data_IF_883342178317
#
_entry.id   IF_883342178317
#
_cell.length_a   1.000
_cell.length_b   1.000
_cell.length_c   1.000
_cell.angle_alpha   90.00
_cell.angle_beta   90.00
_cell.angle_gamma   90.00
#
_symmetry.space_group_name_H-M   'P 1'
#
loop_
_entity.id
_entity.type
_entity.pdbx_description
1 polymer ?
#
# COMPACT_ATOMS: atom_id res chain seq x y z
N UNK A 1 5.21 4.87 16.91
CA UNK A 1 5.93 3.70 17.34
C UNK A 1 6.12 2.81 16.37
N UNK A 2 5.28 1.95 15.66
CA UNK A 2 5.57 0.87 14.89
C UNK A 2 6.84 1.28 14.07
N UNK A 3 6.33 2.54 13.25
CA UNK A 3 7.45 2.93 12.03
C UNK A 3 8.78 3.18 12.54
N UNK A 4 8.81 3.88 13.78
CA UNK A 4 10.47 3.91 14.55
C UNK A 4 10.93 2.58 14.72
N UNK A 5 10.14 1.78 15.16
CA UNK A 5 10.63 0.23 15.26
C UNK A 5 11.62 -0.23 14.12
N UNK A 6 10.79 -0.36 13.02
CA UNK A 6 10.91 0.22 11.81
C UNK A 6 11.98 0.43 11.15
N UNK A 7 12.41 1.89 11.34
CA UNK A 7 13.32 2.67 10.85
C UNK A 7 14.27 2.47 12.02
N UNK A 8 14.53 2.01 13.00
CA UNK A 8 15.99 1.96 14.22
C UNK A 8 16.07 0.87 14.82
N UNK A 9 15.31 -0.20 15.00
CA UNK A 9 15.32 -1.26 15.22
C UNK A 9 16.47 -2.19 14.31
N UNK A 10 16.18 -1.95 12.58
CA UNK A 10 18.05 -3.06 12.59
C UNK A 10 19.21 -2.04 13.05
N UNK A 11 19.09 -0.90 13.63
CA UNK A 11 19.86 -0.27 13.68
C UNK A 11 20.52 -0.56 15.51
N UNK A 12 19.73 -1.32 16.03
CA UNK A 12 19.54 -1.16 17.34
C UNK A 12 19.85 -0.28 18.23
N UNK A 13 18.88 0.99 17.26
CA UNK A 13 18.36 2.22 18.19
C UNK A 13 17.26 1.90 19.29
N UNK A 14 16.19 3.11 19.29
CA UNK A 14 15.43 2.80 20.10
C UNK A 14 14.37 3.34 19.51
N UNK A 15 13.16 3.02 20.64
CA UNK A 15 11.67 3.29 20.38
C UNK A 15 11.22 4.66 21.51
N UNK A 16 10.13 5.57 21.38
CA UNK A 16 9.74 5.98 22.79
C UNK A 16 8.36 5.85 22.59
N UNK A 17 8.25 5.09 23.33
CA UNK A 17 7.22 4.84 24.10
C UNK A 17 6.71 5.83 25.89
N UNK A 18 5.38 6.58 25.46
CA UNK A 18 5.17 7.42 27.03
C UNK A 18 6.08 7.97 26.98
N UNK A 19 6.37 9.02 26.33
CA UNK A 19 8.01 10.06 26.47
C UNK A 19 9.21 9.07 27.36
N UNK A 20 9.35 7.59 27.52
CA UNK A 20 10.13 6.78 27.79
C UNK A 20 10.93 5.87 26.49
N UNK A 21 12.63 6.14 26.44
CA UNK A 21 13.02 5.64 25.44
C UNK A 21 13.05 4.27 25.93
N UNK A 22 13.35 3.12 24.56
CA UNK A 22 13.40 1.81 24.92
C UNK A 22 14.32 1.57 23.83
N UNK A 23 15.35 0.77 24.43
CA UNK A 23 16.62 0.09 23.52
C UNK A 23 15.65 -1.67 22.52
N UNK A 24 16.03 -1.47 21.41
CA UNK A 24 15.18 -2.40 20.58
C UNK A 24 16.69 -3.22 20.86
N UNK A 25 16.61 -4.00 21.41
CA UNK A 25 17.18 -5.39 21.24
C UNK A 25 17.13 -6.92 20.67
N UNK A 26 15.74 -6.68 19.76
CA UNK A 26 15.01 -7.74 19.52
C UNK A 26 15.61 -7.72 17.51
N UNK A 27 15.88 -8.83 17.05
CA UNK A 27 15.92 -8.54 15.93
C UNK A 27 14.65 -8.26 15.16
N UNK A 28 14.81 -7.15 13.94
CA UNK A 28 13.66 -6.73 13.09
C UNK A 28 13.92 -7.19 12.12
N UNK A 29 13.07 -7.91 11.63
CA UNK A 29 12.71 -8.11 10.23
C UNK A 29 11.20 -7.66 9.45
N UNK A 30 11.43 -6.94 8.40
CA UNK A 30 10.07 -6.44 7.40
C UNK A 30 9.97 -7.05 6.68
N UNK A 31 9.05 -8.42 7.13
CA UNK A 31 8.14 -9.08 5.78
C UNK A 31 7.72 -8.40 4.90
N UNK A 32 8.01 -8.31 3.50
CA UNK A 32 6.83 -7.62 2.74
C UNK A 32 6.90 -8.92 1.80
N UNK A 33 5.08 -8.86 2.23
CA UNK A 33 4.15 -9.90 1.57
C UNK A 33 2.98 -10.37 1.89
N UNK A 34 2.86 -9.88 3.43
CA UNK A 34 1.85 -10.30 4.10
C UNK A 34 0.91 -9.26 4.29
N UNK A 35 0.83 -8.19 3.86
CA UNK A 35 -0.05 -6.65 3.56
C UNK A 35 -1.49 -8.23 2.97
N UNK A 36 -2.37 -7.91 3.85
CA UNK A 36 -3.83 -8.03 2.85
C UNK A 36 -4.00 -6.90 2.20
N UNK A 37 -3.37 -6.10 1.34
CA UNK A 37 -3.43 -5.28 0.53
C UNK A 37 -2.77 -5.32 -0.39
N UNK A 38 -3.82 -6.05 -1.34
CA UNK A 38 -3.27 -6.33 -3.18
C UNK A 38 -2.68 -5.02 -3.27
N UNK A 39 -1.32 -5.30 -3.92
CA UNK A 39 -0.19 -4.28 -4.58
C UNK A 39 -1.05 -4.35 -5.68
N UNK A 40 -0.49 -3.15 -6.51
CA UNK A 40 -1.12 -2.31 -7.68
C UNK A 40 -0.83 -3.38 -8.62
N UNK A 41 -0.21 -4.66 -9.20
CA UNK A 41 -0.33 -5.95 -9.71
C UNK A 41 -1.55 -7.09 -9.70
N UNK A 42 -1.73 -6.85 -8.43
CA UNK A 42 -3.14 -7.34 -7.88
C UNK A 42 -3.99 -6.84 -8.42
N UNK A 43 -4.34 -5.72 -7.71
CA UNK A 43 -5.27 -4.88 -8.44
C UNK A 43 -5.74 -4.95 -9.94
N UNK A 44 -4.46 -4.66 -10.67
CA UNK A 44 -4.59 -4.57 -12.31
C UNK A 44 -5.15 -6.09 -12.95
N UNK A 45 -4.44 -7.36 -12.12
CA UNK A 45 -5.15 -8.61 -12.00
C UNK A 45 -6.60 -8.94 -12.07
N UNK A 46 -7.21 -8.34 -10.43
CA UNK A 46 -8.59 -8.80 -10.52
C UNK A 46 -9.13 -7.89 -11.59
N UNK A 47 -8.89 -6.50 -11.89
CA UNK A 47 -9.82 -6.19 -13.42
C UNK A 47 -9.90 -6.72 -14.28
N UNK A 48 -8.29 -7.15 -14.36
CA UNK A 48 -8.59 -8.11 -16.13
C UNK A 48 -9.53 -9.33 -15.92
N UNK A 49 -9.40 -9.74 -14.72
CA UNK A 49 -10.00 -10.91 -14.41
C UNK A 49 -11.67 -10.94 -14.59
N UNK A 50 -11.84 -9.72 -14.07
CA UNK A 50 -13.61 -9.89 -14.42
C UNK A 50 -14.06 -10.13 -16.13
N UNK A 51 -15.59 -11.30 -15.72
CA UNK A 51 -15.60 -11.46 -16.97
C UNK A 51 -17.17 -10.76 -17.60
N UNK A 52 -17.05 -9.69 -16.65
CA UNK A 52 -18.49 -8.41 -17.64
C UNK A 52 -17.11 -7.17 -16.64
N UNK A 53 -16.27 -6.49 -17.79
CA UNK A 53 -15.94 -5.00 -17.34
C UNK A 53 -16.92 -3.90 -16.40
N UNK A 54 -16.40 -3.35 -15.30
CA UNK A 54 -16.98 -2.29 -15.09
C UNK A 54 -17.15 -1.03 -15.79
N UNK A 55 -18.24 -0.39 -15.90
CA UNK A 55 -17.66 0.61 -16.98
C UNK A 55 -17.25 1.83 -15.73
N UNK A 56 -17.07 1.72 -14.65
CA UNK A 56 -16.95 3.00 -13.72
C UNK A 56 -16.11 1.94 -12.64
N UNK A 57 -14.56 2.94 -12.26
CA UNK A 57 -14.08 2.01 -11.12
C UNK A 57 -13.87 3.86 -10.40
N UNK A 58 -13.97 3.74 -8.82
CA UNK A 58 -13.52 4.33 -8.03
C UNK A 58 -12.60 4.52 -6.95
N UNK A 59 -11.34 4.64 -6.95
CA UNK A 59 -10.19 4.97 -6.28
C UNK A 59 -10.83 5.56 -4.47
N UNK A 60 -10.79 4.65 -3.32
CA UNK A 60 -11.64 5.35 -2.28
C UNK A 60 -10.18 5.34 -1.32
N UNK A 61 -9.19 4.70 -1.43
CA UNK A 61 -8.01 4.56 -0.28
C UNK A 61 -6.86 4.41 -1.06
N UNK A 62 -5.61 4.87 -0.24
CA UNK A 62 -4.45 4.97 -0.84
C UNK A 62 -4.02 6.26 -0.73
N UNK A 63 -2.92 7.19 -0.64
CA UNK A 63 -2.24 8.36 -0.85
C UNK A 63 -2.62 8.72 -1.94
N UNK A 64 -2.81 10.17 -2.36
CA UNK A 64 -3.08 10.52 -3.63
C UNK A 64 -2.02 10.38 -4.37
N UNK A 65 -0.72 10.11 -4.53
CA UNK A 65 0.02 9.67 -5.44
C UNK A 65 0.32 7.92 -6.12
N UNK A 66 -0.81 7.39 -5.03
CA UNK A 66 -0.79 6.14 -5.47
C UNK A 66 -2.22 6.29 -5.96
N UNK A 67 -3.05 6.59 -5.53
CA UNK A 67 -4.50 6.87 -6.53
C UNK A 67 -4.08 7.08 -7.51
N UNK A 68 -3.42 8.71 -8.28
CA UNK A 68 -2.99 8.92 -9.54
C UNK A 68 -2.69 7.67 -10.36
N UNK A 69 -1.08 7.03 -9.48
CA UNK A 69 -0.47 6.02 -10.42
C UNK A 69 -1.03 4.93 -10.42
N UNK A 70 -2.52 4.59 -10.14
CA UNK A 70 -3.00 3.25 -10.04
C UNK A 70 -4.06 3.93 -11.24
N UNK A 71 -4.80 4.53 -11.13
CA UNK A 71 -5.63 5.36 -12.16
C UNK A 71 -5.23 5.77 -13.51
N UNK A 72 -3.49 6.09 -13.69
CA UNK A 72 -3.08 5.90 -15.05
C UNK A 72 -2.94 4.57 -15.50
N UNK A 73 -2.70 3.90 -14.58
CA UNK A 73 -2.67 2.62 -14.94
C UNK A 73 -3.86 1.98 -15.32
N UNK A 74 -4.81 2.00 -14.42
CA UNK A 74 -5.95 1.11 -15.15
C UNK A 74 -6.36 1.97 -16.82
N UNK A 75 -6.42 2.83 -16.80
CA UNK A 75 -7.01 3.96 -17.90
C UNK A 75 -6.40 3.49 -19.13
N UNK A 76 -4.68 3.15 -18.71
CA UNK A 76 -3.89 2.99 -20.42
C UNK A 76 -4.71 1.47 -20.75
N UNK A 77 -4.87 0.68 -19.24
CA UNK A 77 -5.00 -0.53 -19.94
C UNK A 77 -6.71 -1.41 -19.89
N UNK A 78 -7.39 -0.29 -19.88
CA UNK A 78 -9.13 -0.61 -19.83
C UNK A 78 -9.45 0.94 -20.65
N UNK A 79 -9.51 1.35 -21.31
CA UNK A 79 -9.68 2.75 -22.07
C UNK A 79 -11.07 3.22 -21.85
N UNK A 80 -11.86 1.97 -21.84
CA UNK A 80 -13.76 2.37 -21.73
C UNK A 80 -13.80 1.89 -20.68
N UNK A 81 -13.13 2.03 -19.09
CA UNK A 81 -13.51 1.74 -17.91
C UNK A 81 -13.28 3.57 -17.63
N UNK A 82 -14.36 4.07 -17.03
CA UNK A 82 -14.52 5.34 -16.19
C UNK A 82 -13.31 5.12 -14.76
N UNK A 83 -12.53 5.61 -14.84
CA UNK A 83 -11.84 5.56 -13.19
C UNK A 83 -11.38 7.57 -12.91
N UNK A 84 -12.30 7.02 -11.43
CA UNK A 84 -12.46 8.38 -10.92
C UNK A 84 -11.58 8.35 -9.66
N UNK A 85 -11.34 9.23 -9.21
CA UNK A 85 -10.75 9.88 -7.57
C UNK A 85 -11.81 10.68 -7.37
N UNK A 86 -12.23 10.24 -6.13
CA UNK A 86 -13.48 11.51 -5.51
C UNK A 86 -13.00 12.64 -4.64
#
# INVERSE_FOLDING_TARGET
PGRDIQQYGPKHGYVELDGRRYSINAGVYALSGYSAHADRNSLLRFVKGMRKKPAEIRLIHGDDAAKKALQQALAGLFPEIRVLIP
#
